data_IF_210155425484
#
_entry.id   IF_210155425484
#
_cell.length_a   1.000
_cell.length_b   1.000
_cell.length_c   1.000
_cell.angle_alpha   90.00
_cell.angle_beta   90.00
_cell.angle_gamma   90.00
#
_symmetry.space_group_name_H-M   'P 1'
#
loop_
_entity.id
_entity.type
_entity.pdbx_description
1 polymer ?
#
# COMPACT_ATOMS: atom_id res chain seq x y z
N UNK A 1 -21.38 -7.46 40.69
CA UNK A 1 -20.77 -6.27 39.39
C UNK A 1 -19.30 -6.42 39.50
N UNK A 2 -18.30 -7.55 39.56
CA UNK A 2 -17.17 -6.97 38.87
C UNK A 2 -16.98 -7.80 37.83
N UNK A 3 -17.98 -8.48 37.17
CA UNK A 3 -18.40 -8.99 36.11
C UNK A 3 -18.84 -8.00 34.39
N UNK A 4 -19.14 -6.87 34.46
CA UNK A 4 -19.42 -5.98 33.97
C UNK A 4 -18.71 -4.94 33.74
N UNK A 5 -18.30 -4.80 34.53
CA UNK A 5 -16.43 -3.80 34.58
C UNK A 5 -15.60 -4.46 33.84
N UNK A 6 -14.94 -5.57 33.71
CA UNK A 6 -14.51 -6.64 32.77
C UNK A 6 -14.75 -6.53 31.34
N UNK A 7 -16.12 -6.22 30.91
CA UNK A 7 -16.79 -6.62 29.43
C UNK A 7 -16.62 -4.90 28.85
N UNK A 8 -16.59 -3.62 29.47
CA UNK A 8 -16.35 -2.69 29.34
C UNK A 8 -14.84 -2.47 29.01
N UNK A 9 -14.09 -2.53 29.86
CA UNK A 9 -12.55 -2.80 29.32
C UNK A 9 -12.33 -3.61 28.17
N UNK A 10 -12.63 -4.65 27.98
CA UNK A 10 -12.15 -5.29 26.84
C UNK A 10 -13.18 -4.45 25.68
N UNK A 11 -14.11 -3.86 25.30
CA UNK A 11 -14.68 -3.47 23.96
C UNK A 11 -13.78 -2.00 23.90
N UNK A 12 -13.46 -1.40 25.15
CA UNK A 12 -12.55 -0.42 24.55
C UNK A 12 -10.89 -0.42 24.29
N UNK A 13 -10.65 -1.83 24.13
CA UNK A 13 -9.05 -2.24 23.91
C UNK A 13 -9.61 -2.83 22.40
N UNK A 14 -10.71 -3.01 22.16
CA UNK A 14 -11.28 -3.51 20.47
C UNK A 14 -10.91 -2.24 19.57
N UNK A 15 -10.89 -1.22 19.64
CA UNK A 15 -11.54 0.13 19.62
C UNK A 15 -9.98 1.08 18.29
N UNK A 16 -8.73 0.65 19.06
CA UNK A 16 -7.63 0.82 18.01
C UNK A 16 -6.81 0.66 17.08
N UNK A 17 -7.76 -0.92 15.92
CA UNK A 17 -7.54 -0.92 14.94
C UNK A 17 -8.16 -0.17 13.92
N UNK A 18 -7.25 0.92 13.17
CA UNK A 18 -7.21 1.47 12.19
C UNK A 18 -7.78 0.75 11.01
N UNK A 19 -8.70 1.44 10.25
CA UNK A 19 -8.88 0.70 8.86
C UNK A 19 -8.22 1.15 7.65
N UNK A 20 -7.62 0.07 6.87
CA UNK A 20 -6.52 1.04 5.84
C UNK A 20 -7.73 1.07 4.52
N UNK A 21 -7.62 1.94 4.10
CA UNK A 21 -8.52 2.19 2.54
C UNK A 21 -7.46 2.40 0.94
N UNK A 22 -7.33 1.39 0.51
CA UNK A 22 -7.97 0.57 -0.24
C UNK A 22 -7.70 -1.00 1.47
N UNK A 23 -8.53 -1.51 1.41
CA UNK A 23 -8.10 -2.72 2.28
C UNK A 23 -7.10 -3.64 2.40
N UNK A 24 -6.70 -3.62 0.69
CA UNK A 24 -6.00 -4.47 0.09
C UNK A 24 -4.56 -4.43 0.86
N UNK A 25 -3.89 -3.01 1.26
CA UNK A 25 -3.08 -2.07 1.16
C UNK A 25 -2.39 -2.49 3.03
N UNK A 26 -3.58 -3.25 3.79
CA UNK A 26 -3.25 -3.41 5.50
C UNK A 26 -2.26 -3.85 5.50
N UNK A 27 -1.72 -5.01 4.54
CA UNK A 27 0.06 -5.44 5.41
C UNK A 27 0.73 -5.47 3.64
N UNK A 28 0.60 -4.59 2.79
CA UNK A 28 1.56 -4.59 1.41
C UNK A 28 1.35 -3.33 0.69
N UNK A 29 2.71 -2.92 0.70
CA UNK A 29 2.97 -1.91 -0.16
C UNK A 29 2.51 -1.45 -1.45
N UNK A 30 1.37 -0.34 -1.88
CA UNK A 30 1.17 0.16 -3.18
C UNK A 30 2.06 -0.08 -3.89
N UNK A 31 1.90 -0.07 -5.60
CA UNK A 31 2.52 -0.16 -6.86
C UNK A 31 3.36 1.38 -6.79
N UNK A 32 2.57 2.26 -6.27
CA UNK A 32 2.88 3.32 -7.16
C UNK A 32 3.84 4.45 -5.66
N UNK A 33 3.95 5.77 -5.98
CA UNK A 33 4.61 6.33 -4.87
C UNK A 33 3.94 7.92 -5.20
N UNK A 34 3.70 8.80 -4.42
CA UNK A 34 3.38 10.27 -4.29
C UNK A 34 3.40 10.87 -3.13
N UNK A 35 4.22 12.41 -4.16
CA UNK A 35 4.34 13.22 -3.39
C UNK A 35 3.31 14.32 -2.60
N UNK A 36 2.23 14.85 -3.07
CA UNK A 36 0.99 14.87 -2.70
C UNK A 36 -0.01 14.15 -1.97
N UNK A 37 -0.47 14.91 -1.00
CA UNK A 37 0.08 16.71 -0.79
C UNK A 37 0.62 16.83 -0.24
N UNK A 38 1.57 15.48 0.97
CA UNK A 38 2.01 16.13 2.04
C UNK A 38 3.94 16.21 1.78
N UNK A 39 4.26 15.63 0.75
CA UNK A 39 5.95 15.28 0.62
C UNK A 39 6.11 16.15 -0.22
N UNK A 40 4.99 16.78 -1.26
CA UNK A 40 6.18 17.80 -2.07
C UNK A 40 6.45 19.29 -1.51
N UNK A 41 7.17 19.94 -2.45
CA UNK A 41 8.00 21.33 -1.42
C UNK A 41 7.00 22.38 -1.61
N UNK A 42 6.19 22.95 -3.18
CA UNK A 42 4.56 23.39 -3.13
C UNK A 42 3.73 23.79 -1.80
N UNK A 43 4.07 24.72 -1.77
CA UNK A 43 2.75 25.24 -0.92
C UNK A 43 2.05 27.06 -1.28
N UNK A 44 0.80 27.43 -1.50
CA UNK A 44 -0.41 26.14 -0.35
C UNK A 44 -0.65 25.15 -1.55
N UNK A 45 -1.39 23.86 -1.06
CA UNK A 45 -1.71 22.49 -1.59
C UNK A 45 -3.27 22.40 -1.48
N UNK A 46 -3.83 21.87 -2.03
CA UNK A 46 -5.44 21.26 -1.67
C UNK A 46 -5.21 20.08 -2.42
N UNK A 47 -5.66 19.40 -1.73
CA UNK A 47 -6.06 17.69 -1.82
C UNK A 47 -7.21 17.23 -1.48
N UNK A 48 -8.09 16.48 -2.23
CA UNK A 48 -9.45 15.64 -1.21
C UNK A 48 -9.02 14.09 -1.85
N UNK A 49 -9.50 13.22 -1.36
CA UNK A 49 -9.78 11.75 -1.46
C UNK A 49 -11.35 11.10 -1.24
N UNK A 50 -11.61 10.37 -2.01
CA UNK A 50 -12.91 9.68 -1.96
C UNK A 50 -13.03 8.32 -1.58
N UNK A 51 -13.61 7.91 -1.02
CA UNK A 51 -13.13 6.41 -0.38
C UNK A 51 -14.34 5.50 -0.45
N UNK A 52 -14.75 4.48 -1.08
CA UNK A 52 -15.61 3.85 -0.98
C UNK A 52 -15.93 2.83 -0.50
N UNK A 53 -14.76 2.31 0.17
CA UNK A 53 -14.61 0.52 1.12
C UNK A 53 -14.32 1.30 2.58
N UNK A 54 -14.61 2.19 3.43
CA UNK A 54 -14.22 2.56 5.01
C UNK A 54 -15.86 2.20 5.56
N UNK A 55 -15.51 1.32 6.30
CA UNK A 55 -16.77 0.90 7.22
C UNK A 55 -16.99 2.31 8.15
N UNK A 56 -18.19 2.07 8.53
CA UNK A 56 -19.20 2.29 9.34
C UNK A 56 -18.33 2.58 10.95
N UNK A 57 -18.54 3.60 11.77
CA UNK A 57 -17.91 4.00 12.73
C UNK A 57 -17.45 5.58 13.16
N UNK A 58 -16.10 5.92 14.14
CA UNK A 58 -16.07 7.05 14.69
C UNK A 58 -14.47 7.39 14.37
N UNK A 59 -14.28 8.04 13.50
CA UNK A 59 -13.53 8.72 12.44
C UNK A 59 -12.49 9.59 13.82
N UNK A 60 -11.21 9.20 14.00
CA UNK A 60 -10.50 10.24 15.01
C UNK A 60 -9.46 10.86 14.50
N UNK A 61 -9.27 10.43 13.18
CA UNK A 61 -7.97 10.49 12.75
C UNK A 61 -7.40 9.90 11.19
N UNK A 62 -6.31 10.20 10.44
CA UNK A 62 -6.04 9.32 9.71
C UNK A 62 -4.52 9.59 9.69
N UNK A 63 -3.78 8.49 8.91
CA UNK A 63 -2.69 7.90 8.95
C UNK A 63 -2.10 7.74 7.44
N UNK A 64 -0.40 8.02 7.02
CA UNK A 64 -0.19 7.70 6.17
C UNK A 64 1.34 7.11 6.03
N UNK A 65 2.08 6.44 5.68
CA UNK A 65 3.01 6.21 5.29
C UNK A 65 3.96 6.20 4.33
N UNK A 66 5.47 6.77 4.57
CA UNK A 66 6.63 6.73 3.39
C UNK A 66 6.14 5.48 2.70
N UNK A 67 6.56 5.78 1.08
CA UNK A 67 6.70 4.75 0.29
C UNK A 67 8.21 3.99 0.07
N UNK A 68 8.09 2.89 0.24
CA UNK A 68 9.62 2.48 0.83
C UNK A 68 10.89 2.25 -0.49
N UNK A 69 11.36 3.26 0.02
CA UNK A 69 12.92 3.49 -1.23
C UNK A 69 14.17 3.62 -0.28
N UNK A 70 15.29 3.71 -0.84
CA UNK A 70 16.81 3.25 -0.33
C UNK A 70 16.72 4.83 0.18
N UNK A 71 16.18 5.58 -0.31
CA UNK A 71 16.33 7.30 0.32
C UNK A 71 15.75 7.54 2.15
N UNK A 72 16.35 7.53 2.32
CA UNK A 72 15.86 8.31 3.83
C UNK A 72 15.47 9.74 3.34
N UNK A 73 14.38 10.03 4.14
CA UNK A 73 14.13 11.62 4.05
C UNK A 73 14.15 12.17 5.72
N UNK A 74 14.71 13.58 5.94
CA UNK A 74 15.12 14.07 7.16
C UNK A 74 13.63 14.07 7.71
N UNK A 75 13.66 14.62 9.33
CA UNK A 75 12.06 14.84 9.73
C UNK A 75 11.92 16.34 9.33
N UNK A 76 10.83 16.96 9.05
CA UNK A 76 9.84 18.02 8.62
C UNK A 76 8.39 18.21 9.28
N UNK A 77 7.97 19.34 9.21
CA UNK A 77 6.59 19.63 9.65
C UNK A 77 5.70 19.99 8.59
N UNK A 78 4.54 19.78 8.82
CA UNK A 78 3.51 20.35 7.88
C UNK A 78 2.31 20.81 8.32
N UNK A 79 1.66 22.23 8.54
CA UNK A 79 0.73 22.98 8.73
C UNK A 79 -0.69 22.51 7.70
N UNK A 80 -1.25 22.08 8.60
CA UNK A 80 -2.80 21.84 7.81
C UNK A 80 -4.24 22.56 8.43
N UNK A 81 -5.12 22.86 7.44
CA UNK A 81 -6.32 22.01 7.40
C UNK A 81 -6.58 21.03 7.32
N UNK A 82 -7.72 20.65 7.67
CA UNK A 82 -8.28 19.56 7.38
C UNK A 82 -10.34 19.36 7.65
N UNK A 83 -11.17 18.79 6.81
CA UNK A 83 -11.95 18.44 6.81
C UNK A 83 -12.56 17.01 5.90
N UNK A 84 -13.50 16.18 6.80
CA UNK A 84 -14.03 15.46 6.66
C UNK A 84 -15.79 15.55 6.53
N UNK A 85 -16.71 14.53 5.68
CA UNK A 85 -17.85 14.36 5.03
C UNK A 85 -18.02 13.03 4.29
N UNK A 86 -19.43 12.90 4.42
CA UNK A 86 -20.27 11.55 3.59
C UNK A 86 -19.62 12.27 2.09
N UNK A 87 -19.00 11.79 1.30
CA UNK A 87 -19.26 12.35 0.26
C UNK A 87 -20.46 12.38 -0.74
N UNK A 88 -20.72 13.45 -1.88
CA UNK A 88 -21.84 13.06 -2.81
C UNK A 88 -22.06 12.07 -3.70
N UNK A 89 -21.09 11.77 -4.01
CA UNK A 89 -20.74 10.46 -5.17
C UNK A 89 -19.71 9.74 -4.94
N UNK A 90 -19.42 8.53 -4.89
CA UNK A 90 -18.66 7.42 -5.09
C UNK A 90 -17.29 7.49 -5.51
N UNK A 91 -16.41 7.11 -5.34
CA UNK A 91 -14.52 7.68 -5.88
C UNK A 91 -14.80 7.80 -7.48
N UNK A 92 -15.48 6.88 -8.28
CA UNK A 92 -15.94 6.86 -9.58
C UNK A 92 -16.11 8.39 -10.27
N UNK A 93 -17.32 9.04 -9.04
CA UNK A 93 -17.85 9.87 -9.39
C UNK A 93 -16.87 11.24 -8.98
N UNK A 94 -16.13 11.26 -8.61
CA UNK A 94 -15.53 12.20 -8.13
C UNK A 94 -15.74 13.47 -9.01
N UNK A 95 -15.31 14.58 -8.70
CA UNK A 95 -15.88 16.45 -9.28
C UNK A 95 -14.64 16.84 -8.55
N UNK A 96 -13.88 17.55 -9.96
CA UNK A 96 -12.91 18.49 -10.15
C UNK A 96 -13.20 19.81 -9.24
N UNK A 97 -14.64 20.00 -8.90
CA UNK A 97 -14.93 21.54 -7.59
C UNK A 97 -14.78 20.43 -6.93
N UNK A 98 -13.86 21.00 -5.89
CA UNK A 98 -13.47 20.51 -4.13
C UNK A 98 -15.07 20.20 -3.82
N UNK A 99 -14.97 21.23 -3.62
CA UNK A 99 -16.58 21.35 -2.69
C UNK A 99 -17.98 20.46 -3.07
N UNK A 100 -17.76 20.36 -4.54
CA UNK A 100 -18.91 19.28 -5.13
C UNK A 100 -19.00 17.97 -4.71
N UNK A 101 -17.91 17.34 -4.34
CA UNK A 101 -17.41 16.42 -3.74
C UNK A 101 -18.07 15.86 -2.25
N UNK A 102 -18.41 17.38 -1.13
CA UNK A 102 -18.41 16.95 -0.18
C UNK A 102 -20.02 17.15 0.37
N UNK A 103 -20.65 16.05 1.14
CA UNK A 103 -22.07 16.43 1.90
C UNK A 103 -22.47 17.44 2.38
N UNK A 104 -23.33 16.84 3.05
CA UNK A 104 -24.34 18.34 3.86
C UNK A 104 -23.57 18.27 5.72
N UNK A 105 -22.71 16.81 5.62
CA UNK A 105 -22.43 17.18 7.16
C UNK A 105 -20.68 17.56 6.89
N UNK A 106 -20.52 18.01 5.86
CA UNK A 106 -18.89 18.41 5.47
C UNK A 106 -18.27 19.15 6.81
N UNK A 107 -17.42 18.91 7.74
CA UNK A 107 -17.00 19.52 9.03
C UNK A 107 -15.62 19.76 9.00
N UNK A 108 -15.13 20.72 9.40
CA UNK A 108 -13.35 21.07 9.64
C UNK A 108 -13.15 19.58 11.15
N UNK A 109 -12.27 18.98 10.69
CA UNK A 109 -11.60 17.97 11.86
C UNK A 109 -10.42 18.28 12.15
N UNK A 110 -9.37 19.33 11.56
CA UNK A 110 -7.81 19.66 12.00
C UNK A 110 -8.10 21.75 11.88
N UNK A 111 -7.40 22.03 12.99
CA UNK A 111 -7.31 23.48 12.82
C UNK A 111 -6.32 24.07 12.66
N UNK A 112 -5.64 24.73 11.22
CA UNK A 112 -4.06 25.72 10.86
C UNK A 112 -2.74 24.60 12.00
N UNK A 113 -2.79 23.38 12.04
CA UNK A 113 -2.26 22.54 12.79
C UNK A 113 -1.19 22.01 12.13
N UNK A 114 0.32 21.84 12.93
CA UNK A 114 1.30 21.84 12.71
C UNK A 114 1.85 20.31 13.23
N UNK A 115 2.46 19.18 12.36
CA UNK A 115 2.38 17.93 12.83
C UNK A 115 3.66 17.55 12.25
N UNK A 116 4.40 16.98 13.17
CA UNK A 116 6.38 16.71 13.29
C UNK A 116 5.92 15.89 12.81
N UNK A 117 6.55 15.35 11.44
CA UNK A 117 6.82 13.95 10.50
C UNK A 117 8.33 13.44 11.30
N UNK A 118 8.38 12.21 11.62
CA UNK A 118 9.72 11.98 11.92
C UNK A 118 10.64 11.33 10.62
N UNK A 119 11.80 11.25 10.97
CA UNK A 119 12.96 11.45 9.68
C UNK A 119 12.17 9.53 9.15
N UNK A 120 12.34 9.08 7.90
CA UNK A 120 11.74 8.36 6.81
C UNK A 120 13.14 7.00 7.56
N UNK A 121 13.13 5.68 8.22
CA UNK A 121 13.83 4.47 8.01
C UNK A 121 13.62 3.95 7.16
N UNK A 122 14.51 3.50 6.46
CA UNK A 122 14.87 2.24 5.85
C UNK A 122 14.44 1.32 5.83
N UNK A 123 13.78 0.79 5.45
CA UNK A 123 13.31 -0.66 5.86
C UNK A 123 11.99 -1.55 5.17
N UNK A 124 11.28 -2.39 6.13
CA UNK A 124 10.63 -3.21 5.21
C UNK A 124 9.12 -3.19 4.77
N UNK A 125 8.90 -3.39 3.74
CA UNK A 125 7.28 -3.01 2.83
C UNK A 125 6.39 -3.59 3.63
N UNK A 126 5.17 -3.26 3.89
CA UNK A 126 5.45 -2.08 3.89
C UNK A 126 5.45 -1.28 4.97
N UNK A 127 5.92 0.28 4.81
CA UNK A 127 6.71 1.19 5.72
C UNK A 127 5.44 1.31 7.16
N UNK A 128 6.01 1.67 8.34
CA UNK A 128 5.18 2.11 9.51
C UNK A 128 4.85 3.55 8.88
N UNK A 129 3.55 2.95 9.41
CA UNK A 129 2.12 4.31 10.03
C UNK A 129 3.04 5.39 10.56
N UNK A 130 3.45 6.52 9.94
CA UNK A 130 4.82 7.67 11.04
C UNK A 130 4.04 9.07 10.19
N UNK A 131 3.00 8.76 9.70
CA UNK A 131 2.44 9.97 9.48
C UNK A 131 0.97 10.35 9.79
N UNK A 132 0.85 10.77 11.18
CA UNK A 132 -0.33 10.80 11.97
C UNK A 132 -0.82 11.95 12.40
N UNK A 133 -2.19 12.27 11.82
CA UNK A 133 -2.55 13.53 11.69
C UNK A 133 -3.65 12.71 12.61
N UNK A 134 -3.90 12.95 14.14
CA UNK A 134 -5.28 12.63 15.19
C UNK A 134 -6.01 14.08 14.96
N UNK A 135 -7.53 14.08 14.49
CA UNK A 135 -8.38 15.18 14.63
C UNK A 135 -9.04 16.02 15.75
N UNK A 136 -8.77 17.03 15.54
CA UNK A 136 -9.14 18.18 16.83
C UNK A 136 -10.95 17.54 16.98
N UNK A 137 -11.80 17.70 16.04
CA UNK A 137 -13.57 16.82 16.10
C UNK A 137 -13.33 15.85 15.35
N UNK A 138 -14.12 14.31 16.31
CA UNK A 138 -14.22 13.13 15.66
C UNK A 138 -15.11 13.08 14.75
N UNK A 139 -14.88 12.43 13.58
CA UNK A 139 -16.29 12.52 12.25
C UNK A 139 -17.00 11.40 12.82
N UNK A 140 -18.26 11.32 13.10
CA UNK A 140 -19.46 10.18 13.02
C UNK A 140 -19.32 9.63 11.29
N UNK A 141 -19.22 8.54 10.42
CA UNK A 141 -19.36 7.96 9.41
C UNK A 141 -19.99 6.68 9.63
N UNK A 142 -21.21 6.72 8.74
CA UNK A 142 -22.20 5.73 8.68
C UNK A 142 -21.67 4.20 7.83
N UNK A 143 -20.76 4.51 7.22
CA UNK A 143 -20.76 3.69 5.96
C UNK A 143 -21.27 3.24 5.04
N UNK A 144 -20.89 2.32 4.41
CA UNK A 144 -21.63 1.36 3.23
C UNK A 144 -23.10 1.60 3.16
N UNK A 145 -23.69 1.71 2.22
CA UNK A 145 -23.18 2.34 0.52
C UNK A 145 -22.27 4.05 0.53
N UNK A 146 -22.66 4.62 1.54
CA UNK A 146 -21.94 5.49 1.97
C UNK A 146 -20.15 5.61 1.47
N UNK A 147 -19.72 6.60 0.33
CA UNK A 147 -18.43 6.95 0.35
C UNK A 147 -17.79 8.52 1.68
N UNK A 148 -16.47 8.01 1.88
CA UNK A 148 -15.89 9.27 2.58
C UNK A 148 -15.10 10.21 1.86
N UNK A 149 -15.48 11.50 2.02
CA UNK A 149 -14.81 12.58 1.30
C UNK A 149 -13.54 12.89 2.43
N UNK A 150 -12.36 13.17 2.68
CA UNK A 150 -11.35 13.61 3.54
C UNK A 150 -10.81 14.93 2.14
N UNK A 151 -10.78 16.06 2.73
CA UNK A 151 -9.95 17.17 2.30
C UNK A 151 -9.00 17.46 3.03
N UNK A 152 -7.65 18.33 2.69
CA UNK A 152 -6.66 18.85 3.66
C UNK A 152 -6.15 20.16 2.51
N UNK A 153 -5.67 20.98 2.88
CA UNK A 153 -5.13 22.43 2.89
C UNK A 153 -3.55 22.52 3.50
N UNK A 154 -2.74 22.62 2.94
CA UNK A 154 -1.58 22.28 3.18
C UNK A 154 -1.41 23.73 3.31
N UNK A 155 -0.81 24.69 4.23
CA UNK A 155 -0.58 25.61 4.19
C UNK A 155 1.14 26.13 4.49
N UNK A 156 2.00 25.58 4.83
CA UNK A 156 3.04 25.45 5.38
C UNK A 156 3.98 24.00 5.30
N UNK A 157 5.41 24.23 4.99
CA UNK A 157 6.25 22.78 5.23
C UNK A 157 7.07 23.15 5.62
N UNK A 158 8.13 22.76 5.89
CA UNK A 158 9.33 22.90 6.53
C UNK A 158 10.78 21.77 5.34
N UNK A 159 9.74 20.42 4.21
CA UNK A 159 10.78 20.07 3.92
C UNK A 159 11.47 21.31 3.06
N UNK A 160 12.72 20.39 2.45
CA UNK A 160 13.34 21.06 1.11
C UNK A 160 13.12 20.33 0.23
N UNK A 161 13.19 18.86 0.28
CA UNK A 161 13.48 18.20 -0.61
C UNK A 161 11.80 17.18 -0.79
N UNK A 162 11.41 16.67 -1.94
CA UNK A 162 10.27 15.52 -2.06
C UNK A 162 10.72 14.09 -1.35
N UNK A 163 9.21 14.35 -0.80
CA UNK A 163 9.15 12.88 0.28
C UNK A 163 8.23 12.59 -0.50
N UNK A 164 8.38 10.92 -0.67
CA UNK A 164 7.70 9.86 -1.38
C UNK A 164 6.78 9.17 -0.45
N UNK A 165 5.14 8.97 -0.34
CA UNK A 165 4.33 8.23 0.35
C UNK A 165 3.92 7.20 -0.04
N UNK A 166 3.50 6.14 0.47
CA UNK A 166 2.89 5.25 -0.43
C UNK A 166 1.49 5.25 -0.91
N UNK A 167 1.46 4.87 -2.33
CA UNK A 167 -0.03 5.19 -3.14
C UNK A 167 -0.15 4.32 -3.85
N UNK A 168 -1.18 4.03 -4.61
CA UNK A 168 -1.91 3.02 -5.14
C UNK A 168 -2.77 3.63 -6.09
N UNK A 169 -3.32 3.22 -6.89
CA UNK A 169 -3.84 2.98 -8.40
C UNK A 169 -3.26 3.24 -9.59
N UNK A 170 -4.57 2.51 -10.57
CA UNK A 170 -3.74 2.19 -11.65
C UNK A 170 -4.59 3.33 -12.74
N UNK A 171 -3.64 3.83 -13.72
CA UNK A 171 -4.80 5.12 -14.49
C UNK A 171 -5.98 4.30 -15.28
N UNK A 172 -6.58 5.12 -15.96
CA UNK A 172 -8.05 5.80 -16.46
C UNK A 172 -8.84 4.16 -16.95
N UNK A 173 -8.65 3.77 -17.32
CA UNK A 173 -9.06 2.21 -18.17
C UNK A 173 -9.54 1.15 -17.41
N UNK A 174 -9.95 0.82 -16.64
CA UNK A 174 -10.40 -0.90 -16.19
C UNK A 174 -9.35 -1.10 -15.47
N UNK A 175 -8.89 -1.18 -14.38
CA UNK A 175 -7.73 -1.87 -14.03
C UNK A 175 -8.37 -3.05 -13.31
N UNK A 176 -8.48 -4.65 -14.07
CA UNK A 176 -8.90 -5.87 -13.70
C UNK A 176 -8.08 -6.27 -12.33
N UNK A 177 -6.94 -5.74 -11.97
CA UNK A 177 -5.82 -6.22 -11.04
C UNK A 177 -5.27 -5.13 -10.68
N UNK A 178 -5.32 -5.39 -9.10
CA UNK A 178 -4.38 -4.43 -8.20
C UNK A 178 -3.45 -5.36 -7.47
N UNK A 179 -2.07 -4.24 -7.62
CA UNK A 179 -0.93 -4.77 -7.68
C UNK A 179 -0.22 -4.16 -6.31
N UNK A 180 0.41 -5.20 -5.37
CA UNK A 180 1.35 -4.73 -4.19
C UNK A 180 2.52 -5.79 -4.05
N UNK A 181 3.28 -4.93 -2.84
CA UNK A 181 3.87 -6.09 -2.29
C UNK A 181 4.87 -6.01 -0.70
N UNK A 182 5.41 -6.66 -0.13
CA UNK A 182 5.39 -6.29 1.25
C UNK A 182 6.50 -7.22 1.83
N UNK A 183 7.27 -7.30 2.77
CA UNK A 183 8.14 -8.13 3.46
C UNK A 183 9.66 -7.54 3.02
N UNK A 184 10.74 -8.67 2.95
CA UNK A 184 11.66 -8.37 2.71
C UNK A 184 12.33 -9.33 2.63
N UNK A 185 13.21 -8.96 0.91
CA UNK A 185 14.13 -10.11 0.43
C UNK A 185 15.47 -10.26 1.46
N UNK A 186 16.44 -11.14 1.00
CA UNK A 186 17.76 -11.11 1.29
C UNK A 186 18.78 -11.01 0.27
N UNK A 187 20.03 -10.98 0.76
CA UNK A 187 21.12 -11.07 -0.23
C UNK A 187 21.47 -11.63 -1.06
N UNK A 188 21.25 -12.23 -2.36
CA UNK A 188 22.09 -12.83 -3.01
C UNK A 188 23.95 -12.33 -3.02
N UNK A 189 24.40 -13.56 -3.33
CA UNK A 189 26.03 -13.45 -3.27
C UNK A 189 26.09 -12.19 -4.52
N UNK A 190 27.25 -11.72 -3.99
CA UNK A 190 27.59 -10.19 -4.74
C UNK A 190 26.79 -9.06 -4.77
N UNK A 191 25.77 -8.96 -4.36
CA UNK A 191 24.62 -7.95 -4.42
C UNK A 191 25.04 -7.22 -2.96
N UNK A 192 24.58 -5.75 -3.06
CA UNK A 192 24.51 -4.89 -2.30
C UNK A 192 22.83 -4.65 -1.62
N UNK A 193 21.99 -4.86 -2.70
CA UNK A 193 20.84 -4.55 -2.86
C UNK A 193 19.71 -5.64 -2.26
N UNK A 194 18.92 -5.99 -1.23
CA UNK A 194 18.04 -7.30 -1.15
C UNK A 194 17.34 -7.54 -2.36
N UNK A 195 17.16 -8.70 -3.13
CA UNK A 195 16.58 -9.83 -3.75
C UNK A 195 15.07 -9.11 -3.70
N UNK A 196 14.62 -8.81 -4.71
CA UNK A 196 13.29 -7.84 -5.33
C UNK A 196 12.50 -8.36 -5.63
N UNK A 197 10.61 -9.09 -5.46
CA UNK A 197 9.94 -9.20 -5.95
C UNK A 197 8.71 -8.61 -6.66
N UNK A 198 8.50 -8.04 -7.44
CA UNK A 198 7.27 -6.95 -8.12
C UNK A 198 6.31 -7.65 -9.19
N UNK A 199 5.08 -7.28 -8.83
CA UNK A 199 4.27 -7.53 -9.55
C UNK A 199 3.85 -6.26 -10.72
N UNK A 200 3.47 -6.05 -11.90
CA UNK A 200 2.65 -5.54 -12.36
C UNK A 200 1.64 -6.52 -13.30
N UNK A 201 0.77 -5.72 -14.45
CA UNK A 201 -0.08 -6.51 -14.63
C UNK A 201 -0.52 -5.48 -16.01
N UNK A 202 -1.01 -6.15 -17.10
CA UNK A 202 -1.95 -5.61 -18.56
C UNK A 202 -2.99 -6.52 -18.80
N UNK A 203 -4.27 -6.37 -18.15
CA UNK A 203 -5.12 -6.87 -18.03
C UNK A 203 -6.57 -5.86 -18.20
N UNK A 204 -7.81 -6.43 -18.99
CA UNK A 204 -8.77 -5.74 -19.03
C UNK A 204 -10.14 -6.85 -18.71
N UNK A 205 -10.34 -6.78 -17.74
CA UNK A 205 -12.01 -7.35 -17.25
C UNK A 205 -12.74 -8.17 -18.69
N UNK A 206 -13.05 -7.59 -19.41
CA UNK A 206 -14.07 -8.39 -20.63
C UNK A 206 -12.72 -9.30 -21.26
N UNK A 207 -11.79 -8.87 -21.33
CA UNK A 207 -10.94 -9.94 -22.22
C UNK A 207 -10.01 -10.91 -21.96
N UNK A 208 -9.48 -10.47 -20.45
CA UNK A 208 -8.61 -11.02 -19.49
C UNK A 208 -7.31 -10.15 -19.83
N UNK A 209 -6.05 -10.91 -19.81
CA UNK A 209 -5.01 -10.40 -20.06
C UNK A 209 -4.05 -11.15 -18.79
N UNK A 210 -2.90 -10.28 -18.63
CA UNK A 210 -1.49 -11.02 -18.08
C UNK A 210 -1.18 -10.26 -16.28
N UNK A 211 -0.70 -11.16 -15.53
CA UNK A 211 -0.30 -10.62 -14.32
C UNK A 211 1.03 -10.78 -14.33
N UNK A 212 2.02 -10.09 -14.06
CA UNK A 212 3.76 -10.68 -14.75
C UNK A 212 4.22 -10.03 -13.21
N UNK A 213 5.01 -11.47 -13.07
CA UNK A 213 6.03 -11.13 -11.76
C UNK A 213 7.61 -10.92 -12.37
N UNK A 214 8.09 -9.88 -11.52
CA UNK A 214 9.22 -9.58 -11.92
C UNK A 214 10.46 -9.75 -11.16
N UNK A 215 11.44 -10.12 -10.87
CA UNK A 215 12.67 -9.94 -9.94
C UNK A 215 13.75 -9.18 -10.45
N UNK A 216 14.62 -8.91 -9.59
CA UNK A 216 15.62 -7.89 -9.43
C UNK A 216 16.67 -8.13 -8.57
N UNK A 217 18.19 -8.42 -8.33
CA UNK A 217 19.10 -8.50 -7.82
C UNK A 217 19.36 -9.85 -7.05
N UNK A 218 19.03 -10.85 -7.90
CA UNK A 218 18.93 -12.22 -8.18
C UNK A 218 20.59 -12.40 -8.51
N UNK A 219 21.14 -13.84 -8.16
CA UNK A 219 22.43 -14.14 -8.21
C UNK A 219 22.53 -14.11 -9.96
N UNK A 220 23.16 -13.60 -10.36
CA UNK A 220 23.41 -13.63 -11.97
C UNK A 220 23.66 -14.86 -12.34
N UNK A 221 22.60 -15.10 -13.75
CA UNK A 221 22.57 -16.43 -14.15
C UNK A 221 22.35 -17.79 -12.96
N UNK A 222 22.05 -17.17 -12.03
CA UNK A 222 21.13 -18.32 -11.03
C UNK A 222 20.39 -18.69 -11.24
N UNK A 223 19.91 -20.03 -10.49
CA UNK A 223 18.84 -20.61 -11.06
C UNK A 223 17.60 -20.57 -9.75
N UNK A 224 16.60 -20.23 -9.78
CA UNK A 224 15.46 -19.65 -9.44
C UNK A 224 14.29 -20.49 -10.00
N UNK A 225 13.31 -20.42 -8.00
CA UNK A 225 12.25 -20.58 -8.63
C UNK A 225 10.69 -19.65 -8.06
N UNK A 226 10.06 -19.33 -9.39
CA UNK A 226 9.14 -18.36 -9.21
C UNK A 226 7.61 -19.15 -8.22
N UNK A 227 7.81 -18.70 -6.86
CA UNK A 227 6.50 -19.24 -5.84
C UNK A 227 5.26 -18.74 -6.21
N UNK A 228 4.59 -19.30 -6.36
CA UNK A 228 2.82 -18.67 -6.27
C UNK A 228 1.77 -19.65 -5.32
N UNK A 229 1.23 -18.94 -4.39
CA UNK A 229 0.07 -19.43 -3.71
C UNK A 229 -0.90 -18.42 -3.49
N UNK A 230 -2.11 -18.83 -2.63
CA UNK A 230 -3.33 -18.20 -2.50
C UNK A 230 -2.93 -17.62 -0.92
N UNK A 231 -1.95 -18.53 -0.17
CA UNK A 231 -1.83 -18.41 1.34
C UNK A 231 -0.35 -17.38 1.75
N UNK A 232 -0.62 -16.92 3.08
CA UNK A 232 0.69 -16.28 3.49
C UNK A 232 0.72 -16.10 5.14
N UNK A 233 -0.12 -17.00 5.69
CA UNK A 233 -0.44 -17.16 6.95
C UNK A 233 -0.06 -18.52 7.09
N UNK A 234 0.12 -19.87 6.60
CA UNK A 234 0.72 -21.01 6.93
C UNK A 234 0.94 -21.74 5.28
N UNK A 235 2.14 -22.46 5.62
CA UNK A 235 2.02 -23.80 4.57
C UNK A 235 2.48 -24.90 5.57
N UNK A 236 2.63 -26.07 4.81
CA UNK A 236 3.09 -27.36 5.41
C UNK A 236 4.07 -27.76 6.24
N UNK A 237 4.81 -27.18 6.56
CA UNK A 237 5.55 -26.83 7.41
C UNK A 237 5.62 -25.66 8.63
N UNK A 238 4.85 -25.04 8.62
CA UNK A 238 4.12 -24.36 9.43
C UNK A 238 3.44 -22.86 9.68
N UNK A 239 4.15 -21.73 10.24
CA UNK A 239 3.71 -20.29 9.92
C UNK A 239 4.65 -19.76 8.97
N UNK A 240 3.65 -18.96 8.44
CA UNK A 240 3.98 -18.03 7.63
C UNK A 240 4.58 -16.28 8.30
N UNK A 241 5.83 -15.55 8.15
CA UNK A 241 6.89 -16.25 7.53
C UNK A 241 7.55 -16.47 8.21
N UNK A 242 8.90 -17.95 7.81
CA UNK A 242 9.23 -18.91 8.20
C UNK A 242 10.52 -18.77 7.38
N UNK A 243 11.55 -18.92 9.08
CA UNK A 243 13.24 -18.46 8.84
C UNK A 243 13.29 -19.93 7.38
N UNK A 244 14.24 -19.26 6.44
CA UNK A 244 14.73 -20.23 5.76
C UNK A 244 15.91 -21.28 7.05
N UNK A 245 15.88 -22.07 6.94
CA UNK A 245 17.13 -22.61 8.10
C UNK A 245 18.39 -22.19 7.37
N UNK A 246 19.07 -21.72 8.51
CA UNK A 246 20.16 -21.80 8.55
C UNK A 246 20.61 -20.29 7.38
N UNK A 247 19.85 -19.64 7.56
CA UNK A 247 19.75 -18.32 6.46
C UNK A 247 20.28 -17.07 6.93
N UNK A 248 19.97 -17.39 8.64
CA UNK A 248 20.65 -15.82 9.04
C UNK A 248 22.09 -15.47 9.92
N UNK A 249 22.86 -17.17 9.02
CA UNK A 249 23.89 -17.61 9.51
C UNK A 249 24.53 -17.45 7.88
N UNK A 250 25.29 -16.29 7.45
CA UNK A 250 26.24 -15.47 5.94
C UNK A 250 26.15 -14.42 5.69
N UNK A 251 26.72 -14.12 4.92
CA UNK A 251 26.18 -12.68 4.02
C UNK A 251 25.02 -12.47 3.36
N UNK A 252 24.01 -13.29 3.44
CA UNK A 252 23.07 -12.97 2.79
C UNK A 252 21.65 -12.23 3.97
N UNK A 253 22.36 -12.16 4.73
CA UNK A 253 20.95 -11.90 6.40
C UNK A 253 20.19 -12.96 6.03
N UNK A 254 19.29 -13.19 7.07
CA UNK A 254 17.83 -13.83 7.63
C UNK A 254 16.79 -13.79 6.16
N UNK A 255 16.50 -15.18 5.51
CA UNK A 255 15.87 -15.34 4.36
C UNK A 255 14.51 -16.01 4.73
N UNK A 256 13.75 -15.22 4.51
CA UNK A 256 12.25 -16.14 4.76
C UNK A 256 11.43 -16.68 3.60
N UNK A 257 10.70 -17.54 3.80
CA UNK A 257 9.73 -18.11 3.47
C UNK A 257 8.11 -17.16 3.21
N UNK A 258 7.56 -16.66 2.42
CA UNK A 258 6.97 -15.37 3.30
C UNK A 258 5.55 -15.86 2.39
N UNK A 259 5.34 -16.89 1.31
CA UNK A 259 4.04 -17.23 0.50
C UNK A 259 4.21 -18.49 0.41
N UNK A 260 2.91 -19.07 0.50
CA UNK A 260 3.13 -20.87 0.47
C UNK A 260 3.16 -20.78 -0.99
N UNK A 261 4.14 -21.99 -1.04
CA UNK A 261 4.80 -22.15 -2.19
C UNK A 261 3.36 -23.21 -3.29
N UNK A 262 2.38 -23.12 -3.75
CA UNK A 262 1.26 -24.20 -4.25
C UNK A 262 2.31 -24.38 -5.64
N UNK A 263 2.68 -23.13 -6.50
CA UNK A 263 2.46 -23.86 -8.04
C UNK A 263 4.22 -23.04 -7.85
N UNK A 264 5.31 -23.70 -8.67
CA UNK A 264 6.42 -23.62 -8.64
C UNK A 264 7.21 -23.64 -9.76
N UNK A 265 7.16 -22.72 -10.74
CA UNK A 265 8.02 -22.24 -11.87
C UNK A 265 9.48 -21.87 -11.85
N UNK A 266 10.03 -22.96 -12.16
CA UNK A 266 12.01 -22.98 -12.62
C UNK A 266 11.85 -22.18 -13.69
N UNK A 267 13.13 -21.12 -13.20
CA UNK A 267 13.48 -20.51 -14.36
C UNK A 267 15.47 -20.13 -14.06
N UNK A 268 15.73 -19.18 -14.79
CA UNK A 268 17.54 -19.00 -14.50
C UNK A 268 17.38 -17.29 -14.85
N UNK A 269 18.30 -16.92 -14.02
CA UNK A 269 18.05 -15.38 -13.69
C UNK A 269 19.00 -14.89 -15.22
N UNK A 270 18.54 -13.73 -15.38
CA UNK A 270 19.50 -13.30 -16.64
C UNK A 270 21.18 -12.97 -16.32
N UNK A 271 21.44 -12.32 -16.82
CA UNK A 271 23.34 -11.62 -16.65
C UNK A 271 23.56 -10.51 -15.44
N UNK A 272 22.46 -10.30 -16.00
CA UNK A 272 22.17 -9.21 -14.87
C UNK A 272 20.94 -9.32 -13.45
N UNK A 273 20.95 -10.43 -13.17
CA UNK A 273 20.26 -11.19 -12.08
C UNK A 273 18.89 -10.65 -12.32
N UNK A 274 17.71 -10.52 -13.28
CA UNK A 274 16.99 -10.73 -13.58
C UNK A 274 15.79 -11.54 -13.74
N UNK A 275 14.63 -11.81 -13.39
CA UNK A 275 13.97 -13.05 -14.08
C UNK A 275 12.38 -11.96 -14.34
N UNK A 276 11.62 -12.81 -15.29
CA UNK A 276 10.12 -12.26 -15.56
C UNK A 276 9.50 -13.62 -15.57
N UNK A 277 8.14 -13.37 -15.10
CA UNK A 277 6.90 -14.75 -15.01
C UNK A 277 5.77 -14.37 -15.64
N UNK A 278 5.59 -15.14 -16.24
CA UNK A 278 3.99 -14.13 -16.73
C UNK A 278 2.88 -15.13 -16.55
N UNK A 279 1.56 -14.95 -16.00
CA UNK A 279 0.33 -15.88 -15.97
C UNK A 279 -0.61 -15.06 -16.06
N UNK A 280 -1.27 -15.59 -17.16
CA UNK A 280 -2.58 -15.73 -17.74
C UNK A 280 -3.60 -15.69 -17.26
N UNK A 281 -4.15 -14.55 -16.97
CA UNK A 281 -5.85 -14.09 -15.99
C UNK A 281 -6.55 -14.20 -17.08
N UNK A 282 -7.73 -15.17 -17.24
CA UNK A 282 -8.97 -15.44 -18.16
C UNK A 282 -9.89 -14.27 -17.40
N UNK A 283 -10.44 -13.58 -18.55
CA UNK A 283 -11.91 -12.93 -17.86
C UNK A 283 -12.89 -13.84 -17.34
N UNK A 284 -12.76 -13.77 -15.94
CA UNK A 284 -13.48 -14.79 -15.03
C UNK A 284 -13.99 -14.71 -14.18
N UNK A 285 -15.44 -14.29 -13.74
CA UNK A 285 -15.69 -13.15 -12.69
C UNK A 285 -16.27 -14.32 -11.50
N UNK A 286 -15.44 -15.20 -11.75
CA UNK A 286 -15.49 -16.34 -10.31
C UNK A 286 -14.05 -15.90 -9.75
N UNK A 287 -12.62 -15.46 -10.71
CA UNK A 287 -11.54 -14.88 -10.03
C UNK A 287 -12.04 -13.68 -8.88
N UNK A 288 -13.08 -13.27 -9.26
CA UNK A 288 -13.31 -12.05 -8.31
C UNK A 288 -12.92 -12.06 -7.15
N UNK A 289 -11.86 -10.93 -6.89
CA UNK A 289 -11.33 -11.04 -5.17
C UNK A 289 -10.43 -12.25 -5.04
N UNK A 290 -10.14 -12.66 -5.78
CA UNK A 290 -8.81 -13.72 -6.08
C UNK A 290 -7.30 -13.06 -5.54
N UNK A 291 -6.63 -13.17 -4.44
CA UNK A 291 -5.00 -12.57 -3.90
C UNK A 291 -4.57 -13.79 -4.29
N UNK A 292 -3.42 -13.46 -5.14
CA UNK A 292 -2.16 -14.43 -5.27
C UNK A 292 -1.35 -13.72 -4.64
N UNK A 293 -0.70 -14.32 -4.40
CA UNK A 293 0.63 -14.18 -3.88
C UNK A 293 1.82 -15.00 -4.25
N UNK A 294 3.52 -13.96 -4.48
CA UNK A 294 4.05 -14.55 -5.43
C UNK A 294 5.70 -14.18 -4.62
N UNK A 295 6.58 -14.96 -5.06
CA UNK A 295 7.52 -14.64 -3.93
C UNK A 295 9.10 -15.33 -5.15
N UNK A 296 10.04 -15.16 -4.78
CA UNK A 296 11.16 -15.75 -5.84
C UNK A 296 12.22 -16.31 -4.30
N UNK A 297 12.40 -17.45 -4.63
CA UNK A 297 13.43 -18.48 -4.25
C UNK A 297 14.50 -18.86 -5.28
N UNK A 298 15.79 -18.56 -4.78
CA UNK A 298 17.08 -18.32 -5.59
C UNK A 298 18.22 -19.20 -4.81
N UNK A 299 18.16 -20.40 -5.94
CA UNK A 299 19.78 -21.16 -5.41
C UNK A 299 20.89 -20.27 -5.52
N UNK A 300 21.55 -20.32 -4.10
CA UNK A 300 22.60 -19.28 -4.15
C UNK A 300 23.64 -20.19 -3.29
N UNK A 301 24.48 -21.24 -3.14
CA UNK A 301 25.43 -21.83 -1.97
C UNK A 301 26.41 -21.37 -1.49
N UNK A 302 26.81 -20.04 -1.84
CA UNK A 302 27.50 -19.18 -1.40
C UNK A 302 26.83 -17.87 -0.15
N UNK A 303 25.29 -17.46 -0.45
CA UNK A 303 24.74 -16.85 0.48
C UNK A 303 24.76 -17.06 1.79
N UNK A 304 24.20 -18.35 1.97
CA UNK A 304 24.23 -18.85 3.62
C UNK A 304 24.29 -20.75 3.49
N UNK A 305 24.02 -21.01 4.77
CA UNK A 305 24.77 -22.27 5.02
C UNK A 305 23.62 -23.32 3.83
N UNK A 306 22.60 -23.11 3.84
CA UNK A 306 20.85 -23.96 3.43
C UNK A 306 21.37 -23.46 2.14
N UNK A 307 21.88 -22.81 1.10
CA UNK A 307 22.03 -22.29 -0.27
C UNK A 307 21.39 -21.70 -0.78
N UNK A 308 19.87 -21.64 -0.15
CA UNK A 308 18.81 -20.63 -0.64
C UNK A 308 18.60 -19.31 -0.29
N UNK A 309 18.29 -18.28 -0.99
CA UNK A 309 17.55 -17.03 -0.87
C UNK A 309 16.76 -16.83 -1.50
N UNK A 310 16.00 -15.78 -0.98
CA UNK A 310 14.51 -15.55 -0.67
C UNK A 310 13.90 -13.86 -1.27
N UNK A 311 13.59 -13.20 -1.77
CA UNK A 311 12.89 -11.83 -2.21
C UNK A 311 11.97 -11.79 -1.27
N UNK A 312 11.35 -10.13 -1.16
CA UNK A 312 10.07 -9.96 -0.19
C UNK A 312 8.75 -10.74 -1.60
N UNK A 313 7.58 -10.78 -1.09
CA UNK A 313 6.55 -11.22 -1.47
C UNK A 313 6.27 -9.82 -2.85
N UNK A 314 5.49 -10.41 -3.53
CA UNK A 314 4.32 -9.72 -4.66
C UNK A 314 2.95 -10.40 -4.79
N UNK A 315 2.16 -9.34 -4.76
CA UNK A 315 0.91 -9.64 -4.53
C UNK A 315 -0.07 -8.98 -5.76
N UNK A 316 -1.25 -9.70 -6.40
CA UNK A 316 -2.00 -9.29 -7.53
C UNK A 316 -3.47 -10.13 -6.79
N UNK A 317 -4.74 -8.78 -6.56
CA UNK A 317 -5.80 -9.15 -6.37
C UNK A 317 -6.69 -8.75 -7.64
N UNK A 318 -7.11 -9.48 -8.05
CA UNK A 318 -8.46 -9.74 -9.48
C UNK A 318 -9.44 -9.10 -9.08
N UNK A 319 -9.58 -7.51 -9.44
CA UNK A 319 -10.77 -6.83 -9.34
C UNK A 319 -11.95 -7.25 -9.80
N UNK A 320 -12.99 -6.70 -9.48
CA UNK A 320 -14.74 -7.42 -10.05
C UNK A 320 -14.62 -6.80 -11.48
N UNK A 321 -16.46 -6.52 -12.06
CA UNK A 321 -16.28 -6.37 -13.61
C UNK A 321 -16.06 -4.84 -13.24
N UNK A 322 -16.72 -3.88 -12.39
CA UNK A 322 -16.61 -2.64 -12.04
C UNK A 322 -15.35 -1.93 -11.99
N UNK A 323 -14.31 -2.74 -11.89
CA UNK A 323 -12.88 -2.32 -11.90
C UNK A 323 -12.71 -0.76 -11.20
N UNK A 324 -13.51 -0.19 -10.72
CA UNK A 324 -13.54 1.10 -9.93
C UNK A 324 -12.83 0.55 -8.94
N UNK A 325 -11.35 1.46 -8.99
CA UNK A 325 -10.54 1.79 -8.03
C UNK A 325 -11.73 2.20 -6.66
N UNK A 326 -11.62 1.93 -5.43
CA UNK A 326 -12.00 2.37 -4.54
C UNK A 326 -12.06 3.82 -4.20
N UNK A 327 -10.92 4.31 -4.49
CA UNK A 327 -10.75 5.65 -4.25
C UNK A 327 -10.26 6.73 -5.47
N UNK A 328 -10.69 7.64 -5.05
CA UNK A 328 -10.22 8.84 -5.97
C UNK A 328 -9.50 9.88 -5.38
N UNK A 329 -8.30 10.44 -6.17
CA UNK A 329 -8.12 11.48 -5.84
C UNK A 329 -8.01 13.26 -6.37
N UNK A 330 -8.43 14.53 -5.80
CA UNK A 330 -8.40 15.48 -6.35
C UNK A 330 -7.31 16.46 -5.78
N UNK A 331 -6.41 17.39 -6.56
CA UNK A 331 -5.53 18.01 -5.89
C UNK A 331 -5.07 19.16 -6.75
N UNK A 332 -4.76 20.25 -6.43
CA UNK A 332 -3.90 21.04 -6.93
C UNK A 332 -3.16 21.76 -6.38
N UNK A 333 -2.15 22.15 -7.19
CA UNK A 333 -0.46 22.45 -6.48
C UNK A 333 -0.21 24.43 -6.35
N UNK A 334 -0.10 24.64 -5.56
CA UNK A 334 0.67 26.18 -5.54
C UNK A 334 -1.00 26.70 -5.27
N UNK A 335 -1.83 26.49 -5.47
CA UNK A 335 -3.14 27.37 -5.15
C UNK A 335 -4.46 26.61 -3.77
N UNK A 336 -5.17 27.17 -3.35
CA UNK A 336 -6.18 26.52 -2.39
C UNK A 336 -7.65 26.94 -3.60
N UNK A 337 -7.16 27.07 -4.77
CA UNK A 337 -8.87 27.29 -5.58
C UNK A 337 -9.54 26.49 -5.68
N UNK A 338 -10.68 26.53 -6.34
CA UNK A 338 -12.26 25.73 -5.95
C UNK A 338 -11.81 24.39 -7.07
N UNK A 339 -11.27 24.20 -7.85
CA UNK A 339 -11.48 23.51 -8.82
C UNK A 339 -9.77 23.16 -8.94
N UNK A 340 -9.45 21.56 -9.04
CA UNK A 340 -8.59 20.98 -9.13
C UNK A 340 -8.63 20.06 -10.43
N UNK A 341 -7.63 18.97 -10.33
CA UNK A 341 -7.04 17.87 -11.27
C UNK A 341 -8.05 16.18 -10.47
N UNK A 342 -8.49 15.54 -10.98
CA UNK A 342 -9.22 14.37 -11.02
C UNK A 342 -8.45 13.69 -10.80
N UNK A 343 -8.06 12.31 -10.90
CA UNK A 343 -7.10 11.23 -10.50
C UNK A 343 -7.75 9.92 -9.98
N UNK A 344 -8.00 8.93 -10.80
CA UNK A 344 -7.88 7.37 -9.92
C UNK A 344 -6.12 6.86 -9.95
N UNK A 345 -5.87 7.73 -10.09
CA UNK A 345 -4.09 6.86 -9.95
C UNK A 345 -2.96 7.68 -8.46
N UNK A 346 -2.25 7.28 -8.27
CA UNK A 346 -1.45 7.68 -7.32
C UNK A 346 -1.82 8.31 -6.06
N UNK A 347 -3.51 7.94 -5.65
CA UNK A 347 -3.61 8.41 -4.63
C UNK A 347 -3.34 7.54 -3.19
N UNK A 348 -3.29 8.11 -2.07
CA UNK A 348 -2.70 7.76 -0.78
C UNK A 348 -3.24 6.47 0.14
N UNK A 349 -2.83 5.48 0.07
CA UNK A 349 -3.31 4.57 1.09
C UNK A 349 -3.27 5.07 2.46
N UNK A 350 -4.69 5.17 2.81
CA UNK A 350 -4.88 5.78 3.78
C UNK A 350 -5.31 5.25 4.95
N UNK A 351 -4.87 5.16 6.54
CA UNK A 351 -5.53 4.26 7.66
C UNK A 351 -6.21 5.59 8.34
N UNK A 352 -7.48 5.01 8.57
CA UNK A 352 -8.55 5.90 9.41
C UNK A 352 -8.67 5.30 10.88
N UNK A 353 -8.63 6.01 12.03
CA UNK A 353 -8.75 5.17 13.23
C UNK A 353 -9.82 5.87 13.97
#
# INVERSE_FOLDING_TARGET
MLRIAAAVLLASALGAQGYTSPAFFVQTEGPNNNVFPFGNTTVPFRFAQIHDDVPAGVITGMRFRHNLTTTQYPAHSVTIDAWVSTAVTPAAGANATFDNNHGVDKIQVIFNRTYNHPASVAGQAPGAWLLDYPFDVPFPFSGAPNSLCWEVHVTAKTQTVSVVHDSAGQGTTNPAIQVGRGGTGCFATGRTTAMLCNATQAMNWTTGGTATITGSNLLASGAVFVCTGFDRIAWPGGLLPALIPTSDVGPSGACYLQVNPLVNNFAVATTSGGVTQIINVPADPSLHSLVLYSQILGLDASANNFGVTASNFATHQVLGPHGAQPVSRIFLSGSLAANGTVSGSSYLVTNFY
#
